data_IF_496392420923
#
_entry.id   IF_496392420923
#
_cell.length_a   1.000
_cell.length_b   1.000
_cell.length_c   1.000
_cell.angle_alpha   90.00
_cell.angle_beta   90.00
_cell.angle_gamma   90.00
#
_symmetry.space_group_name_H-M   'P 1'
#
loop_
_entity.id
_entity.type
_entity.pdbx_description
1 polymer ?
#
# COMPACT_ATOMS: atom_id res chain seq x y z
N UNK A 1 15.45 21.64 9.16
CA UNK A 1 15.16 21.12 7.80
C UNK A 1 14.51 20.33 7.77
N UNK A 2 13.03 20.71 7.22
CA UNK A 2 12.11 20.42 6.85
C UNK A 2 12.18 18.67 6.08
N UNK A 3 11.89 17.80 6.85
CA UNK A 3 12.18 15.92 6.13
C UNK A 3 10.58 16.51 5.42
N UNK A 4 10.60 17.01 4.05
CA UNK A 4 9.86 16.96 3.12
C UNK A 4 9.76 15.26 2.49
N UNK A 5 9.10 14.08 3.53
CA UNK A 5 8.70 12.99 3.21
C UNK A 5 7.00 13.22 2.14
N UNK A 6 7.52 13.86 1.04
CA UNK A 6 6.43 13.93 -0.29
C UNK A 6 6.95 12.64 -0.57
N UNK A 7 6.54 11.49 -0.76
CA UNK A 7 6.35 10.37 -1.33
C UNK A 7 4.74 11.23 -2.17
N UNK A 8 5.24 11.33 -3.60
CA UNK A 8 3.99 11.70 -4.39
C UNK A 8 3.27 10.80 -4.75
N UNK A 9 1.97 11.18 -4.28
CA UNK A 9 0.31 10.03 -4.59
C UNK A 9 -0.68 10.61 -5.16
N UNK A 10 -1.59 9.97 -5.67
CA UNK A 10 -1.70 8.01 -5.49
C UNK A 10 -0.88 7.91 -6.47
N UNK A 11 -0.50 6.51 -6.27
CA UNK A 11 0.33 5.91 -7.03
C UNK A 11 -0.62 4.51 -7.89
N UNK A 12 -0.65 4.44 -8.78
CA UNK A 12 -1.58 3.54 -9.85
C UNK A 12 -0.02 2.54 -10.29
N UNK A 13 -0.93 1.23 -10.02
CA UNK A 13 -0.20 -0.14 -11.07
C UNK A 13 -0.98 -0.22 -12.07
N UNK A 14 -0.06 -0.36 -13.03
CA UNK A 14 -0.24 -1.04 -14.50
C UNK A 14 0.83 -2.39 -14.51
N UNK A 15 0.56 -3.77 -13.93
CA UNK A 15 1.49 -4.85 -14.50
C UNK A 15 2.31 -4.26 -13.33
N UNK A 16 3.70 -4.04 -14.28
CA UNK A 16 4.89 -3.95 -13.47
C UNK A 16 5.42 -2.13 -13.21
N UNK A 17 4.66 -1.26 -13.94
CA UNK A 17 4.77 -0.14 -13.87
C UNK A 17 4.11 0.62 -12.80
N UNK A 18 4.43 1.36 -12.11
CA UNK A 18 3.87 1.97 -10.73
C UNK A 18 4.30 3.54 -11.03
N UNK A 19 2.81 4.30 -11.20
CA UNK A 19 2.84 5.58 -11.67
C UNK A 19 2.06 6.83 -10.41
N UNK A 20 2.90 7.84 -10.12
CA UNK A 20 2.70 8.96 -9.78
C UNK A 20 2.14 10.00 -10.60
N UNK A 21 0.62 10.70 -10.45
CA UNK A 21 0.21 11.37 -11.28
C UNK A 21 0.06 12.68 -10.44
N UNK A 22 0.07 13.48 -10.82
CA UNK A 22 -0.24 14.89 -9.97
C UNK A 22 -0.44 15.92 -11.33
N UNK A 23 -2.09 16.73 -11.49
CA UNK A 23 -2.47 17.34 -12.12
C UNK A 23 -2.18 16.76 -13.72
N UNK A 24 -2.87 15.68 -13.82
CA UNK A 24 -2.85 15.30 -15.68
C UNK A 24 -1.20 14.42 -15.76
N UNK A 25 -0.40 15.21 -15.12
CA UNK A 25 1.21 14.95 -15.22
C UNK A 25 1.74 13.71 -15.05
N UNK A 26 2.85 13.01 -14.74
CA UNK A 26 3.19 11.46 -14.41
C UNK A 26 4.30 12.36 -13.38
N UNK A 27 4.44 12.21 -12.56
CA UNK A 27 5.39 13.20 -11.85
C UNK A 27 6.47 12.16 -11.00
N UNK A 28 6.51 10.95 -11.42
CA UNK A 28 6.99 9.71 -11.33
C UNK A 28 6.93 8.16 -11.69
N UNK A 29 8.04 7.67 -12.40
CA UNK A 29 7.55 6.24 -12.86
C UNK A 29 8.71 5.16 -12.46
N UNK A 30 8.28 4.02 -12.05
CA UNK A 30 8.70 2.58 -11.93
C UNK A 30 8.53 1.89 -12.57
N UNK A 31 9.79 1.43 -13.38
CA UNK A 31 9.45 0.65 -14.60
C UNK A 31 10.42 -0.76 -14.53
N UNK A 32 9.79 -1.72 -14.64
CA UNK A 32 9.58 -3.50 -14.63
C UNK A 32 10.75 -3.86 -13.94
N UNK A 33 11.36 -5.31 -14.56
CA UNK A 33 12.49 -5.46 -13.98
C UNK A 33 13.88 -5.14 -14.73
N UNK A 34 14.84 -5.80 -14.54
CA UNK A 34 16.19 -5.41 -15.50
C UNK A 34 16.61 -6.29 -16.58
N UNK A 35 16.33 -5.49 -17.66
CA UNK A 35 16.17 -5.66 -19.50
C UNK A 35 17.90 -6.46 -19.48
N UNK A 36 18.63 -7.01 -18.86
CA UNK A 36 20.03 -7.69 -18.76
C UNK A 36 19.76 -9.30 -18.11
N UNK A 37 18.29 -9.23 -17.47
CA UNK A 37 18.01 -10.53 -16.75
C UNK A 37 17.32 -11.49 -18.50
N UNK A 38 17.32 -12.80 -18.49
CA UNK A 38 17.12 -13.59 -19.09
C UNK A 38 16.10 -15.15 -18.44
N UNK A 39 15.20 -15.79 -18.94
CA UNK A 39 14.70 -17.09 -18.20
C UNK A 39 14.03 -16.95 -16.90
N UNK A 40 14.38 -17.70 -16.77
CA UNK A 40 13.78 -17.80 -15.42
C UNK A 40 14.39 -16.75 -14.24
N UNK A 41 15.45 -16.15 -14.13
CA UNK A 41 16.29 -14.89 -13.79
C UNK A 41 14.79 -13.42 -13.85
N UNK A 42 14.54 -13.65 -15.26
CA UNK A 42 13.74 -13.19 -15.81
C UNK A 42 12.37 -12.75 -15.17
N UNK A 43 11.91 -14.01 -14.76
CA UNK A 43 10.69 -14.05 -14.19
C UNK A 43 10.55 -14.57 -12.75
N UNK A 44 11.64 -14.45 -12.10
CA UNK A 44 11.50 -14.30 -10.56
C UNK A 44 11.67 -12.79 -10.22
N UNK A 45 12.35 -11.90 -10.77
CA UNK A 45 12.50 -10.85 -10.71
C UNK A 45 11.47 -9.75 -11.29
N UNK A 46 10.33 -10.42 -12.70
CA UNK A 46 8.92 -10.04 -12.62
C UNK A 46 8.15 -10.14 -11.50
N UNK A 47 8.15 -11.28 -10.91
CA UNK A 47 7.13 -11.80 -10.14
C UNK A 47 7.29 -10.39 -8.49
N UNK A 48 8.82 -10.42 -8.19
CA UNK A 48 8.85 -9.62 -7.36
C UNK A 48 8.93 -7.93 -7.58
N UNK A 49 9.21 -7.75 -8.64
CA UNK A 49 8.58 -6.71 -8.97
C UNK A 49 6.86 -6.09 -9.35
N UNK A 50 6.34 -7.00 -9.59
CA UNK A 50 4.92 -7.10 -9.52
C UNK A 50 4.47 -7.26 -7.96
N UNK A 51 5.22 -7.63 -7.25
CA UNK A 51 4.52 -7.36 -5.60
C UNK A 51 5.24 -6.22 -5.07
N UNK A 52 6.38 -5.62 -5.74
CA UNK A 52 6.81 -4.32 -4.90
C UNK A 52 5.69 -3.57 -5.75
N UNK A 53 4.91 -3.36 -6.70
CA UNK A 53 4.51 -2.53 -7.33
C UNK A 53 2.73 -2.24 -6.87
N UNK A 54 2.56 -3.58 -6.76
CA UNK A 54 1.53 -3.73 -5.86
C UNK A 54 1.23 -2.94 -4.23
N UNK A 55 2.38 -3.14 -3.41
CA UNK A 55 2.72 -2.61 -1.98
C UNK A 55 2.76 -1.46 -2.25
N UNK A 56 3.50 -1.04 -2.81
CA UNK A 56 4.39 0.85 -3.39
C UNK A 56 2.39 1.16 -3.61
N UNK A 57 1.57 0.75 -4.46
CA UNK A 57 0.35 1.30 -4.88
C UNK A 57 -0.98 1.21 -3.34
N UNK A 58 -0.62 0.15 -2.70
CA UNK A 58 -1.23 0.23 -1.66
C UNK A 58 -1.12 0.92 -0.25
N UNK A 59 0.63 1.62 -0.30
CA UNK A 59 1.16 2.65 0.90
C UNK A 59 0.57 3.16 1.50
N UNK A 60 -0.54 4.44 0.70
CA UNK A 60 -1.05 5.47 1.55
C UNK A 60 -2.08 4.73 1.96
N UNK A 61 -3.39 4.16 1.55
CA UNK A 61 -4.32 3.60 1.77
C UNK A 61 -3.79 2.70 3.27
N UNK A 62 -2.70 1.93 3.60
CA UNK A 62 -2.29 1.15 4.61
C UNK A 62 -1.81 2.16 5.81
N UNK A 63 -1.17 3.17 5.28
CA UNK A 63 -0.82 3.92 6.29
C UNK A 63 -1.72 5.06 6.57
N UNK A 64 -2.99 5.17 6.17
CA UNK A 64 -4.20 5.31 6.78
C UNK A 64 -4.85 4.70 7.57
N UNK A 65 -5.30 3.36 7.24
CA UNK A 65 -5.46 1.92 8.09
C UNK A 65 -4.90 2.09 9.32
N UNK A 66 -3.35 2.05 9.23
CA UNK A 66 -2.70 2.24 10.28
C UNK A 66 -2.94 3.48 11.45
N UNK A 67 -3.14 4.60 10.35
CA UNK A 67 -3.59 5.59 11.43
C UNK A 67 -4.29 5.70 12.46
N UNK A 68 -5.78 4.92 12.01
CA UNK A 68 -7.10 4.79 12.65
C UNK A 68 -6.76 3.77 13.14
N UNK A 69 -5.89 2.86 13.26
CA UNK A 69 -5.88 1.94 14.09
C UNK A 69 -5.15 2.02 15.29
N UNK A 70 -4.38 2.96 15.21
CA UNK A 70 -3.44 3.29 16.36
C UNK A 70 -4.26 4.73 17.21
N UNK A 71 -5.33 5.12 16.76
CA UNK A 71 -6.38 5.64 17.50
C UNK A 71 -7.07 5.13 18.26
N UNK A 72 -7.91 3.90 17.14
CA UNK A 72 -8.79 2.39 17.97
C UNK A 72 -7.95 1.71 19.32
N UNK A 73 -6.64 1.58 19.10
CA UNK A 73 -5.50 1.32 20.59
C UNK A 73 -5.61 1.90 21.34
N UNK A 74 -5.12 3.23 21.08
CA UNK A 74 -5.15 4.30 22.07
C UNK A 74 -6.30 4.61 22.88
N UNK A 75 -8.06 4.20 22.44
CA UNK A 75 -8.46 4.70 23.03
C UNK A 75 -8.75 3.37 23.64
N UNK A 76 -9.02 1.90 23.14
CA UNK A 76 -8.45 0.68 24.48
C UNK A 76 -7.65 0.71 25.63
N UNK A 77 -6.45 1.45 25.43
CA UNK A 77 -5.73 1.74 26.59
C UNK A 77 -5.72 3.10 27.28
N UNK A 78 -6.33 3.90 26.97
CA UNK A 78 -7.30 4.68 28.31
C UNK A 78 -8.45 4.01 28.46
N UNK A 79 -9.35 3.44 28.20
CA UNK A 79 -10.40 3.33 28.54
C UNK A 79 -10.45 1.51 29.08
N UNK A 80 -10.07 1.62 30.36
CA UNK A 80 -9.79 0.27 31.16
C UNK A 80 -10.70 -0.61 31.15
N UNK A 81 -12.20 -0.56 30.29
CA UNK A 81 -13.20 -1.65 29.99
C UNK A 81 -14.08 -1.37 29.22
N UNK A 82 -13.90 -1.78 27.81
CA UNK A 82 -15.23 -2.09 26.64
C UNK A 82 -15.43 -0.51 25.95
N UNK A 83 -14.15 -0.99 25.05
CA UNK A 83 -14.73 -0.08 23.51
C UNK A 83 -15.55 -0.75 22.77
N UNK A 84 -16.99 -0.28 22.28
CA UNK A 84 -17.60 -0.61 21.59
C UNK A 84 -17.39 -1.60 20.51
N UNK A 85 -17.50 -2.24 20.16
CA UNK A 85 -16.95 -3.45 19.21
C UNK A 85 -17.55 -2.46 17.67
N UNK A 86 -18.68 -1.69 17.33
CA UNK A 86 -19.20 -1.03 16.06
C UNK A 86 -18.25 0.06 15.73
N UNK A 87 -17.00 0.64 17.01
CA UNK A 87 -16.47 1.65 16.73
C UNK A 87 -15.04 1.59 16.08
N UNK A 88 -14.79 -0.11 16.25
CA UNK A 88 -13.79 -0.30 16.04
C UNK A 88 -14.04 -1.27 14.03
N UNK A 89 -15.06 -1.39 13.57
CA UNK A 89 -15.49 -1.99 12.59
C UNK A 89 -14.96 -0.90 11.03
N UNK A 90 -14.70 0.18 11.05
CA UNK A 90 -14.46 0.93 10.23
C UNK A 90 -12.59 0.87 10.13
N UNK A 91 -12.33 1.07 10.86
CA UNK A 91 -10.85 0.75 11.04
C UNK A 91 -10.37 -1.20 10.48
N UNK A 92 -10.86 -1.92 10.79
CA UNK A 92 -11.03 -3.35 10.53
C UNK A 92 -11.17 -3.38 9.05
N UNK A 93 -11.89 -2.49 8.62
CA UNK A 93 -12.33 -2.71 7.18
C UNK A 93 -11.50 -2.11 6.23
N UNK A 94 -11.05 -0.99 6.67
CA UNK A 94 -10.38 0.23 5.74
C UNK A 94 -8.86 -0.89 5.75
N UNK A 95 -8.03 -1.40 6.91
CA UNK A 95 -7.20 -2.35 6.87
C UNK A 95 -7.34 -3.52 5.90
N UNK A 96 -8.19 -4.40 6.22
CA UNK A 96 -8.51 -5.39 5.00
C UNK A 96 -8.09 -4.87 3.70
N UNK A 97 -8.80 -3.68 3.51
CA UNK A 97 -8.96 -3.63 1.95
C UNK A 97 -7.59 -3.02 1.67
N UNK A 98 -6.99 -2.78 2.14
CA UNK A 98 -5.36 -1.87 1.94
C UNK A 98 -4.48 -3.67 2.06
N UNK A 99 -4.65 -4.44 2.92
CA UNK A 99 -3.85 -5.85 2.95
C UNK A 99 -4.35 -6.14 1.71
N UNK A 100 -5.66 -6.22 1.34
CA UNK A 100 -6.11 -7.46 0.18
C UNK A 100 -5.67 -6.65 -1.41
N UNK A 101 -5.52 -5.37 -1.74
CA UNK A 101 -5.08 -4.51 -2.11
C UNK A 101 -3.22 -4.56 -2.73
N UNK A 102 -2.77 -4.88 -1.54
CA UNK A 102 -1.04 -4.99 -1.27
C UNK A 102 -0.80 -6.82 -1.64
N UNK A 103 -1.80 -7.27 -1.19
CA UNK A 103 -1.72 -9.05 -1.34
C UNK A 103 -1.92 -9.46 -2.55
N UNK A 104 -3.22 -8.86 -3.21
CA UNK A 104 -4.21 -9.80 -4.24
C UNK A 104 -4.64 -10.94 -3.31
N UNK A 105 -5.38 -11.00 -2.72
CA UNK A 105 -6.09 -12.46 -2.40
C UNK A 105 -6.52 -13.21 -3.71
N UNK A 106 -5.61 -14.28 -4.07
CA UNK A 106 -5.66 -16.14 -4.12
C UNK A 106 -6.51 -16.19 -5.09
N UNK A 107 -7.04 -15.92 -5.97
CA UNK A 107 -7.85 -16.08 -7.19
C UNK A 107 -7.30 -16.12 -8.35
N UNK A 108 -6.49 -17.30 -8.75
CA UNK A 108 -6.53 -17.84 -10.19
C UNK A 108 -7.77 -18.96 -10.32
#
# INVERSE_FOLDING_TARGET
MDKHTFTPGPWRAQGLCVRAIENGVVVAEVDGPNKFFRGSERREEMEYCRGNARLIAAAPDLLEALIVAEAALNRIRCTSHTVPWEDTGPAVEQARVAIAKATEEATC
#
